data_IF_746070191144
#
_entry.id   IF_746070191144
#
_cell.length_a   1.000
_cell.length_b   1.000
_cell.length_c   1.000
_cell.angle_alpha   90.00
_cell.angle_beta   90.00
_cell.angle_gamma   90.00
#
_symmetry.space_group_name_H-M   'P 1'
#
loop_
_entity.id
_entity.type
_entity.pdbx_description
1 polymer ?
#
# COMPACT_ATOMS: atom_id res chain seq x y z
N UNK A 1 8.27 -18.54 18.45
CA UNK A 1 7.06 -19.13 18.35
C UNK A 1 6.30 -18.07 18.11
N UNK A 2 5.07 -18.30 16.86
CA UNK A 2 3.99 -17.18 17.10
C UNK A 2 3.58 -17.04 18.11
N UNK A 3 2.81 -15.97 17.93
CA UNK A 3 2.45 -15.47 19.11
C UNK A 3 0.71 -16.32 19.68
N UNK A 4 0.18 -16.05 20.28
CA UNK A 4 -1.02 -16.63 20.11
C UNK A 4 -2.01 -17.24 19.88
N UNK A 5 -1.54 -17.30 18.30
CA UNK A 5 -2.31 -17.54 17.09
C UNK A 5 -1.87 -19.00 16.98
N UNK A 6 -3.00 -19.95 16.55
CA UNK A 6 -2.79 -20.90 16.02
C UNK A 6 -2.39 -20.68 14.13
N UNK A 7 -2.11 -21.72 13.36
CA UNK A 7 -1.63 -21.56 11.99
C UNK A 7 -3.04 -21.30 11.62
N UNK A 8 -4.14 -22.12 11.74
CA UNK A 8 -5.16 -21.83 11.18
C UNK A 8 -5.98 -20.45 11.50
N UNK A 9 -5.55 -19.77 12.76
CA UNK A 9 -5.97 -18.17 12.79
C UNK A 9 -5.11 -17.74 11.78
N UNK A 10 -3.61 -17.51 11.66
CA UNK A 10 -3.55 -16.71 10.70
C UNK A 10 -3.71 -17.32 9.01
N UNK A 11 -3.79 -18.75 8.77
CA UNK A 11 -4.76 -18.23 7.56
C UNK A 11 -6.01 -17.54 7.59
N UNK A 12 -6.99 -17.75 8.43
CA UNK A 12 -8.36 -17.04 9.01
C UNK A 12 -8.12 -15.88 8.56
N UNK A 13 -7.34 -15.20 8.97
CA UNK A 13 -6.44 -13.33 9.09
C UNK A 13 -5.93 -13.39 7.21
N UNK A 14 -5.26 -14.21 7.12
CA UNK A 14 -4.68 -14.01 5.71
C UNK A 14 -5.93 -13.81 4.62
N UNK A 15 -6.93 -14.59 4.62
CA UNK A 15 -8.35 -14.80 4.00
C UNK A 15 -9.05 -13.43 3.97
N UNK A 16 -9.51 -13.07 5.36
CA UNK A 16 -10.04 -11.88 5.78
C UNK A 16 -9.30 -10.44 5.19
N UNK A 17 -8.12 -10.32 5.62
CA UNK A 17 -7.68 -9.07 4.93
C UNK A 17 -7.70 -8.89 3.26
N UNK A 18 -7.45 -10.16 2.81
CA UNK A 18 -8.24 -10.68 0.93
C UNK A 18 -9.32 -10.30 0.94
N UNK A 19 -10.63 -10.22 1.56
CA UNK A 19 -11.45 -9.99 1.30
C UNK A 19 -11.99 -8.59 1.56
N UNK A 20 -10.78 -7.63 1.86
CA UNK A 20 -11.19 -6.68 2.74
C UNK A 20 -11.97 -6.65 4.02
N UNK A 21 -11.75 -7.40 4.70
CA UNK A 21 -12.09 -7.51 5.99
C UNK A 21 -10.99 -6.59 7.28
N UNK A 22 -11.60 -6.68 8.49
CA UNK A 22 -10.91 -6.41 9.80
C UNK A 22 -9.81 -7.19 9.94
N UNK A 23 -8.75 -6.64 10.39
CA UNK A 23 -7.43 -7.22 11.26
C UNK A 23 -7.55 -7.65 12.50
N UNK A 24 -7.43 -8.97 12.47
CA UNK A 24 -6.29 -9.65 13.97
C UNK A 24 -5.80 -8.51 14.86
N UNK A 25 -6.37 -8.07 16.18
CA UNK A 25 -5.93 -6.97 17.05
C UNK A 25 -4.95 -7.45 17.40
N UNK A 26 -4.28 -8.83 17.46
CA UNK A 26 -3.23 -9.74 18.15
C UNK A 26 -2.19 -9.21 16.91
N UNK A 27 -2.80 -8.94 15.50
CA UNK A 27 -1.37 -8.55 14.67
C UNK A 27 -0.85 -6.68 14.50
N UNK A 28 0.21 -6.31 14.71
CA UNK A 28 0.43 -5.29 14.47
C UNK A 28 1.25 -4.85 13.29
N UNK A 29 0.63 -4.04 12.66
CA UNK A 29 0.65 -3.23 11.73
C UNK A 29 1.64 -2.09 11.81
N UNK A 30 2.88 -1.87 11.27
CA UNK A 30 3.80 -0.64 11.78
C UNK A 30 4.14 -0.15 10.18
N UNK A 31 4.23 1.39 10.07
CA UNK A 31 4.77 2.11 8.81
C UNK A 31 5.85 2.45 9.40
N UNK A 32 7.02 1.82 8.43
CA UNK A 32 8.10 2.43 9.40
C UNK A 32 9.38 2.73 8.31
N UNK A 33 10.76 3.49 8.29
CA UNK A 33 11.07 3.75 7.47
C UNK A 33 12.69 3.38 7.63
N UNK A 34 12.75 2.65 8.87
CA UNK A 34 14.22 1.92 9.49
C UNK A 34 13.59 1.23 10.60
N UNK A 35 13.74 -0.33 10.60
CA UNK A 35 13.95 -1.12 11.61
C UNK A 35 15.00 -1.82 11.88
N UNK A 36 15.28 -2.03 12.85
CA UNK A 36 16.48 -2.71 13.84
C UNK A 36 15.95 -3.77 14.30
N UNK A 37 16.01 -5.02 14.27
CA UNK A 37 15.53 -5.95 15.12
C UNK A 37 16.61 -7.15 15.67
N UNK A 38 16.22 -7.38 16.62
CA UNK A 38 16.98 -7.98 17.13
C UNK A 38 16.48 -9.25 18.07
N UNK A 39 16.77 -10.59 18.16
CA UNK A 39 15.73 -11.65 17.90
C UNK A 39 16.69 -12.95 19.02
N UNK A 40 16.03 -13.22 20.30
CA UNK A 40 16.63 -14.48 21.16
C UNK A 40 15.71 -15.70 21.10
N UNK A 41 15.94 -16.79 20.28
CA UNK A 41 16.91 -17.27 19.93
C UNK A 41 17.65 -16.19 18.33
N UNK A 42 18.72 -16.13 18.04
CA UNK A 42 18.82 -16.02 16.50
C UNK A 42 17.59 -15.98 15.09
N UNK A 43 16.60 -15.74 14.72
CA UNK A 43 16.40 -15.95 13.68
C UNK A 43 16.85 -15.83 12.79
N UNK A 44 16.58 -17.09 11.31
CA UNK A 44 16.87 -17.18 9.93
C UNK A 44 16.19 -15.55 8.93
N UNK A 45 16.85 -14.96 8.33
CA UNK A 45 16.50 -14.21 7.72
C UNK A 45 16.10 -14.59 5.99
N UNK A 46 15.51 -13.74 5.46
CA UNK A 46 15.12 -14.82 3.85
C UNK A 46 14.88 -13.00 3.03
N UNK A 47 14.93 -12.88 2.18
CA UNK A 47 14.96 -11.37 0.90
C UNK A 47 14.76 -12.37 -0.25
N UNK A 48 13.55 -11.78 -0.90
CA UNK A 48 13.73 -12.21 -2.31
C UNK A 48 13.53 -13.28 -2.49
N UNK A 49 13.22 -14.20 -1.47
CA UNK A 49 13.64 -16.00 -1.88
C UNK A 49 15.00 -16.38 -1.47
N UNK A 50 15.74 -15.30 -1.15
CA UNK A 50 17.05 -15.73 -1.00
C UNK A 50 17.27 -15.87 0.58
N UNK A 51 18.36 -16.76 1.29
CA UNK A 51 18.75 -17.02 2.79
C UNK A 51 20.04 -15.48 2.99
N UNK A 52 19.57 -14.80 3.51
CA UNK A 52 20.79 -14.20 4.04
C UNK A 52 21.19 -14.27 5.97
N UNK A 53 20.95 -15.58 5.73
CA UNK A 53 21.92 -15.94 7.49
C UNK A 53 20.93 -15.89 8.41
N UNK A 54 21.66 -15.37 9.62
CA UNK A 54 20.68 -15.75 10.85
C UNK A 54 21.17 -14.31 11.69
N UNK A 55 20.41 -13.89 12.72
CA UNK A 55 20.69 -12.59 13.55
C UNK A 55 20.86 -11.24 13.48
N UNK A 56 20.61 -10.51 14.06
CA UNK A 56 20.38 -9.33 13.92
C UNK A 56 20.38 -8.62 12.57
N UNK A 57 19.01 -7.88 12.28
CA UNK A 57 19.27 -7.18 11.13
C UNK A 57 18.78 -5.79 11.16
N UNK A 58 19.08 -4.59 10.24
CA UNK A 58 18.78 -3.57 9.84
C UNK A 58 18.00 -3.21 8.66
N UNK A 59 16.91 -2.82 8.31
CA UNK A 59 16.05 -2.47 6.98
C UNK A 59 16.04 -1.16 7.10
N UNK A 60 15.96 -0.75 5.97
CA UNK A 60 15.63 0.75 5.53
C UNK A 60 15.68 0.78 4.20
N UNK A 61 14.29 1.68 4.18
CA UNK A 61 13.75 1.94 3.21
C UNK A 61 14.67 3.53 2.27
N UNK A 62 15.45 2.96 0.79
CA UNK A 62 16.11 4.15 -0.01
C UNK A 62 14.71 4.58 -0.65
N UNK A 63 14.03 5.93 -0.82
CA UNK A 63 13.14 5.96 -1.76
C UNK A 63 13.95 6.61 -3.20
N UNK A 64 13.12 5.94 -3.98
CA UNK A 64 13.89 6.01 -5.15
C UNK A 64 15.20 5.62 -5.50
N UNK A 65 15.33 4.54 -5.05
CA UNK A 65 16.42 4.36 -5.48
C UNK A 65 17.03 4.25 -6.61
N UNK A 66 15.80 3.46 -7.44
CA UNK A 66 16.38 2.39 -9.15
C UNK A 66 15.36 3.79 -10.01
N UNK A 67 15.81 4.09 -11.35
CA UNK A 67 14.97 4.42 -12.17
C UNK A 67 14.41 2.66 -13.24
N UNK A 68 12.99 2.55 -13.10
CA UNK A 68 12.80 1.54 -13.74
C UNK A 68 11.63 1.84 -15.03
N UNK A 69 11.67 1.02 -16.08
CA UNK A 69 10.82 1.35 -16.76
C UNK A 69 9.33 0.38 -16.60
N UNK A 70 8.54 1.27 -16.55
CA UNK A 70 7.04 0.71 -16.21
C UNK A 70 5.77 0.80 -17.39
N UNK A 71 5.01 -0.28 -17.61
CA UNK A 71 3.70 0.08 -18.62
C UNK A 71 2.81 1.40 -18.02
N UNK A 72 1.99 1.73 -18.89
CA UNK A 72 1.09 2.85 -19.09
C UNK A 72 0.38 2.33 -18.15
N UNK A 73 -0.26 3.32 -17.12
CA UNK A 73 -1.03 3.35 -15.90
C UNK A 73 -2.68 2.79 -16.46
N UNK A 74 -3.57 2.38 -16.39
CA UNK A 74 -4.58 1.55 -16.70
C UNK A 74 -5.65 2.83 -15.86
N UNK A 75 -5.24 3.64 -14.98
CA UNK A 75 -6.39 4.50 -14.43
C UNK A 75 -6.24 5.85 -14.09
N UNK A 76 -5.79 6.46 -15.71
CA UNK A 76 -5.69 8.09 -15.30
C UNK A 76 -6.91 9.15 -16.25
N UNK A 77 -8.12 8.37 -15.92
CA UNK A 77 -8.96 8.58 -16.89
C UNK A 77 -10.08 8.82 -15.97
N UNK A 78 -10.00 9.54 -14.67
CA UNK A 78 -11.58 9.87 -13.99
C UNK A 78 -11.50 11.97 -13.11
N UNK A 79 -10.98 12.03 -14.65
CA UNK A 79 -10.88 13.93 -14.93
C UNK A 79 -11.28 13.53 -16.13
N UNK A 80 -13.11 14.27 -16.76
CA UNK A 80 -13.68 14.96 -16.29
C UNK A 80 -14.76 14.61 -16.46
N UNK A 81 -16.00 14.64 -16.01
CA UNK A 81 -17.45 14.85 -15.83
C UNK A 81 -18.03 15.68 -15.24
N UNK A 82 -17.22 16.81 -14.98
CA UNK A 82 -17.82 17.68 -14.65
C UNK A 82 -18.11 19.39 -15.25
N UNK A 83 -17.24 19.44 -16.32
CA UNK A 83 -17.28 20.04 -17.15
C UNK A 83 -18.08 20.54 -18.11
N UNK A 84 -19.31 20.20 -18.47
CA UNK A 84 -20.26 19.98 -19.54
C UNK A 84 -21.50 21.14 -18.90
N UNK A 85 -21.38 21.59 -17.10
CA UNK A 85 -22.42 21.82 -16.65
C UNK A 85 -22.29 23.88 -16.64
N UNK A 86 -21.52 23.98 -17.95
CA UNK A 86 -21.53 25.90 -17.54
C UNK A 86 -21.72 26.20 -19.03
N UNK A 87 -22.23 25.94 -19.54
CA UNK A 87 -22.49 26.97 -21.17
C UNK A 87 -23.32 28.12 -20.34
N UNK A 88 -23.07 29.37 -20.91
CA UNK A 88 -23.15 30.53 -19.87
C UNK A 88 -24.79 30.41 -21.01
N UNK A 89 -25.45 30.85 -20.43
CA UNK A 89 -27.18 31.11 -20.25
C UNK A 89 -26.87 32.45 -21.32
N UNK A 90 -26.67 32.60 -22.00
CA UNK A 90 -26.51 34.16 -23.22
C UNK A 90 -28.61 34.73 -23.04
N UNK A 91 -28.71 35.12 -22.34
CA UNK A 91 -30.25 36.14 -22.38
C UNK A 91 -29.42 37.91 -22.05
N UNK A 92 -29.04 38.23 -23.23
CA UNK A 92 -29.86 39.61 -23.41
C UNK A 92 -29.97 39.80 -24.72
N UNK A 93 -31.48 41.08 -24.79
CA UNK A 93 -32.03 41.14 -26.26
C UNK A 93 -31.92 42.82 -26.24
N UNK A 94 -31.03 43.25 -27.41
CA UNK A 94 -31.48 44.19 -27.96
C UNK A 94 -30.73 46.10 -27.58
N UNK A 95 -30.45 46.51 -28.47
CA UNK A 95 -30.95 48.12 -29.23
C UNK A 95 -29.95 48.80 -29.46
N UNK A 96 -30.17 49.46 -30.77
CA UNK A 96 -29.69 50.55 -31.25
C UNK A 96 -28.09 50.55 -32.39
N UNK A 97 -28.32 50.61 -33.69
CA UNK A 97 -28.98 51.62 -34.42
C UNK A 97 -29.72 50.96 -35.72
#
# INVERSE_FOLDING_TARGET
MFSDLTKLDLLSNAIQIAAGGTEDPRIQRYHAKKIEMDTQPLMPVFADGFSLGEGPLSISVRRCALTVISGRAINAEKKDLNDIAAAPVNSDVMIER
#
